data_IF_219405564708
#
_entry.id   IF_219405564708
#
_cell.length_a   1.000
_cell.length_b   1.000
_cell.length_c   1.000
_cell.angle_alpha   90.00
_cell.angle_beta   90.00
_cell.angle_gamma   90.00
#
_symmetry.space_group_name_H-M   'P 1'
#
loop_
_entity.id
_entity.type
_entity.pdbx_description
1 polymer ?
#
# COMPACT_ATOMS: atom_id res chain seq x y z
N UNK A 1 18.23 -0.83 -2.55
CA UNK A 1 17.69 -2.54 -1.84
C UNK A 1 17.80 -2.49 -0.45
N UNK A 2 17.58 -1.87 0.55
CA UNK A 2 17.06 -2.45 1.80
C UNK A 2 15.63 -2.69 1.90
N UNK A 3 15.03 -1.88 1.60
CA UNK A 3 13.64 -1.85 1.73
C UNK A 3 13.11 -2.59 1.05
N UNK A 4 13.49 -4.00 -0.04
CA UNK A 4 12.95 -4.90 -0.89
C UNK A 4 13.25 -6.00 -0.33
N UNK A 5 14.42 -5.87 0.67
CA UNK A 5 15.15 -6.97 1.11
C UNK A 5 14.45 -6.99 2.40
N UNK A 6 14.09 -6.05 3.99
CA UNK A 6 12.98 -6.25 4.75
C UNK A 6 11.72 -6.52 4.72
N UNK A 7 11.59 -6.45 3.28
CA UNK A 7 10.04 -6.74 2.85
C UNK A 7 9.42 -8.47 1.98
N UNK A 8 10.46 -8.33 2.26
CA UNK A 8 10.77 -10.20 1.35
C UNK A 8 9.80 -10.92 1.77
N UNK A 9 10.21 -11.34 3.21
CA UNK A 9 9.34 -12.13 3.79
C UNK A 9 7.39 -11.87 3.47
N UNK A 10 6.86 -10.44 3.11
CA UNK A 10 5.79 -10.04 3.44
C UNK A 10 5.27 -10.90 1.41
N UNK A 11 6.55 -9.99 0.37
CA UNK A 11 6.30 -10.80 -0.73
C UNK A 11 5.96 -11.82 -1.42
N UNK A 12 6.58 -12.83 -0.31
CA UNK A 12 6.50 -14.54 -0.71
C UNK A 12 5.07 -14.88 -0.36
N UNK A 13 4.41 -14.20 0.64
CA UNK A 13 3.13 -14.66 1.17
C UNK A 13 2.21 -14.20 -0.41
N UNK A 14 2.21 -13.47 -0.99
CA UNK A 14 1.61 -13.20 -2.33
C UNK A 14 1.73 -14.28 -3.40
N UNK A 15 2.87 -14.78 -3.18
CA UNK A 15 2.70 -16.47 -4.25
C UNK A 15 1.92 -17.54 -3.40
N UNK A 16 2.01 -17.40 -2.57
CA UNK A 16 1.56 -18.44 -1.63
C UNK A 16 -0.12 -18.69 -1.22
N UNK A 17 -0.63 -17.31 -1.14
CA UNK A 17 -1.93 -17.15 -1.44
C UNK A 17 -2.34 -15.97 -2.45
N UNK A 18 -2.77 -16.26 -3.66
CA UNK A 18 -2.79 -15.34 -4.97
C UNK A 18 -4.35 -14.42 -4.51
N UNK A 19 -5.14 -14.91 -3.47
CA UNK A 19 -6.31 -13.88 -3.50
C UNK A 19 -5.79 -12.21 -2.58
N UNK A 20 -4.85 -12.38 -1.88
CA UNK A 20 -4.18 -11.13 -1.67
C UNK A 20 -3.88 -10.23 -3.02
N UNK A 21 -4.54 -8.83 -2.72
CA UNK A 21 -3.91 -8.22 -3.80
C UNK A 21 -2.86 -7.27 -3.68
N UNK A 22 -2.11 -7.49 -4.54
CA UNK A 22 -0.35 -6.93 -4.51
C UNK A 22 -0.51 -5.16 -4.01
N UNK A 23 -1.67 -4.70 -4.79
CA UNK A 23 -1.73 -3.03 -5.44
C UNK A 23 -2.65 -3.06 -3.48
N UNK A 24 -1.77 -1.63 -3.30
CA UNK A 24 -2.56 -0.83 -2.24
C UNK A 24 -3.84 0.51 -2.59
N UNK A 25 -4.35 0.06 -3.52
CA UNK A 25 -4.84 1.15 -3.95
C UNK A 25 -6.27 1.11 -3.23
N UNK A 26 -6.96 -0.05 -2.52
CA UNK A 26 -7.90 0.39 -1.76
C UNK A 26 -7.17 0.93 -0.69
N UNK A 27 -6.23 0.75 0.04
CA UNK A 27 -5.99 1.86 0.87
C UNK A 27 -5.23 3.23 0.78
N UNK A 28 -5.07 3.30 -0.70
CA UNK A 28 -4.85 4.40 -0.74
C UNK A 28 -6.22 5.26 -1.28
N UNK A 29 -7.23 4.55 -1.88
CA UNK A 29 -8.90 5.04 -1.61
C UNK A 29 -9.10 5.55 -0.62
N UNK A 30 -9.12 4.43 0.72
CA UNK A 30 -9.43 5.18 1.77
C UNK A 30 -8.60 6.35 2.51
N UNK A 31 -7.27 6.76 2.12
CA UNK A 31 -6.57 8.01 2.76
C UNK A 31 -6.86 9.05 2.10
N UNK A 32 -7.21 8.71 0.48
CA UNK A 32 -7.06 10.13 -0.32
C UNK A 32 -8.16 11.25 0.09
N UNK A 33 -9.35 10.92 0.47
CA UNK A 33 -10.55 12.12 1.27
C UNK A 33 -9.32 12.97 2.67
N UNK A 34 -8.58 11.65 3.26
CA UNK A 34 -8.23 12.57 4.53
C UNK A 34 -7.06 13.59 3.62
N UNK A 35 -6.25 13.27 2.69
CA UNK A 35 -4.97 14.26 1.97
C UNK A 35 -5.43 15.10 1.58
N UNK A 36 -6.57 15.12 0.63
CA UNK A 36 -7.21 16.04 -0.15
C UNK A 36 -8.14 17.17 0.51
N UNK A 37 -8.42 17.07 1.78
CA UNK A 37 -9.07 17.79 2.69
C UNK A 37 -7.89 19.02 3.54
N UNK A 38 -6.63 18.58 3.33
CA UNK A 38 -5.49 19.37 3.58
C UNK A 38 -5.02 20.24 2.76
N UNK A 39 -5.24 20.00 1.78
CA UNK A 39 -4.23 21.40 0.78
C UNK A 39 -5.31 22.69 0.64
N UNK A 40 -6.54 22.77 0.89
CA UNK A 40 -7.40 23.68 0.84
C UNK A 40 -7.91 24.98 1.97
N UNK A 41 -6.58 25.03 2.62
CA UNK A 41 -6.33 25.86 3.92
C UNK A 41 -5.14 26.84 3.32
N UNK A 42 -5.09 27.35 1.96
CA UNK A 42 -4.34 28.32 1.84
C UNK A 42 -4.70 29.65 0.90
#
# INVERSE_FOLDING_TARGET
MRYTINQWDSLIHYIEDGNLQIDNNAAECHIKPFMIGRKLAV
#
